data_IF_897450807514
#
_entry.id   IF_897450807514
#
_cell.length_a   1.000
_cell.length_b   1.000
_cell.length_c   1.000
_cell.angle_alpha   90.00
_cell.angle_beta   90.00
_cell.angle_gamma   90.00
#
_symmetry.space_group_name_H-M   'P 1'
#
loop_
_entity.id
_entity.type
_entity.pdbx_description
1 polymer ?
#
# COMPACT_ATOMS: atom_id res chain seq x y z
N UNK A 1 0.53 -16.58 4.83
CA UNK A 1 1.70 -16.52 5.99
C UNK A 1 1.23 -15.58 6.94
N UNK A 2 0.83 -14.78 7.05
CA UNK A 2 0.38 -14.08 7.89
C UNK A 2 -0.64 -14.36 8.99
N UNK A 3 -1.57 -14.87 8.15
CA UNK A 3 -2.83 -15.59 9.11
C UNK A 3 -2.43 -16.97 9.93
N UNK A 4 -1.61 -17.18 9.79
CA UNK A 4 -0.99 -18.68 10.66
C UNK A 4 -0.52 -18.38 12.36
N UNK A 5 -0.14 -16.80 11.84
CA UNK A 5 0.86 -16.54 13.35
C UNK A 5 0.08 -16.39 14.51
N UNK A 6 -1.45 -16.27 14.64
CA UNK A 6 -2.39 -15.58 15.50
C UNK A 6 -2.13 -14.01 15.13
N UNK A 7 -1.90 -13.56 14.59
CA UNK A 7 -1.78 -12.31 14.14
C UNK A 7 -2.59 -11.45 13.51
N UNK A 8 -3.86 -10.79 14.47
CA UNK A 8 -4.81 -10.10 13.90
C UNK A 8 -4.52 -8.83 13.01
N UNK A 9 -4.49 -9.26 11.43
CA UNK A 9 -4.21 -7.96 10.67
C UNK A 9 -5.43 -6.63 10.80
N UNK A 10 -4.66 -5.78 10.79
CA UNK A 10 -6.24 -4.62 10.83
C UNK A 10 -6.86 -4.63 9.49
N UNK A 11 -6.00 -4.62 8.29
CA UNK A 11 -6.14 -4.89 7.16
C UNK A 11 -6.49 -5.63 6.23
N UNK A 12 -6.95 -5.98 4.95
CA UNK A 12 -6.97 -6.87 4.32
C UNK A 12 -5.80 -6.68 3.36
N UNK A 13 -5.48 -7.77 3.02
CA UNK A 13 -4.53 -7.90 1.46
C UNK A 13 -4.74 -7.07 0.57
N UNK A 14 -3.96 -6.01 -0.35
CA UNK A 14 -4.31 -5.76 -1.24
C UNK A 14 -3.13 -5.84 -2.58
N UNK A 15 -4.24 -6.02 -3.69
CA UNK A 15 -3.47 -5.84 -4.97
C UNK A 15 -3.41 -4.59 -5.21
N UNK A 16 -1.75 -4.95 -6.06
CA UNK A 16 -1.45 -3.59 -6.49
C UNK A 16 -2.41 -2.77 -7.63
N UNK A 17 -3.63 -3.43 -8.05
CA UNK A 17 -4.27 -2.98 -8.61
C UNK A 17 -5.50 -2.23 -8.72
N UNK A 18 -5.71 -2.43 -6.89
CA UNK A 18 -6.28 -1.89 -5.91
C UNK A 18 -6.42 -0.42 -5.46
N UNK A 19 -4.94 -0.52 -5.21
CA UNK A 19 -3.81 0.61 -5.21
C UNK A 19 -3.79 1.64 -6.43
N UNK A 20 -4.21 1.43 -7.68
CA UNK A 20 -4.11 2.26 -8.96
C UNK A 20 -5.25 3.41 -8.19
N UNK A 21 -4.79 4.64 -8.15
CA UNK A 21 -5.81 5.85 -8.30
C UNK A 21 -5.98 6.56 -9.87
N UNK A 22 -6.88 6.91 -10.24
CA UNK A 22 -6.57 7.67 -11.42
C UNK A 22 -6.16 9.42 -11.30
N UNK A 23 -6.44 9.54 -9.80
CA UNK A 23 -5.39 11.00 -9.20
C UNK A 23 -4.44 10.83 -8.40
N UNK A 24 -3.39 11.44 -9.14
CA UNK A 24 -2.22 11.79 -7.93
C UNK A 24 -2.69 12.02 -6.63
N UNK A 25 -1.76 11.18 -6.01
CA UNK A 25 -2.40 10.95 -4.16
C UNK A 25 -3.36 10.44 -3.83
N UNK A 26 -4.33 10.24 -4.24
CA UNK A 26 -4.97 9.37 -3.79
C UNK A 26 -4.89 8.07 -3.21
N UNK A 27 -3.95 7.28 -4.06
CA UNK A 27 -3.38 6.21 -3.48
C UNK A 27 -2.64 6.66 -2.10
N UNK A 28 -1.98 7.30 -1.61
CA UNK A 28 -0.75 7.67 -0.87
C UNK A 28 -2.04 8.10 0.27
N UNK A 29 -2.91 8.96 0.28
CA UNK A 29 -4.12 9.11 1.34
C UNK A 29 -4.90 8.22 1.88
N UNK A 30 -5.53 6.85 0.84
CA UNK A 30 -5.73 5.88 1.45
C UNK A 30 -4.69 5.20 1.96
N UNK A 31 -3.16 5.30 1.95
CA UNK A 31 -2.64 4.56 2.48
C UNK A 31 -1.94 4.75 4.09
N UNK A 32 -2.46 6.28 4.16
CA UNK A 32 -2.56 7.22 5.26
C UNK A 32 -3.28 6.67 6.15
N UNK A 33 -4.73 6.90 5.36
CA UNK A 33 -6.33 6.70 6.34
C UNK A 33 -5.96 5.28 7.14
N UNK A 34 -5.46 4.42 6.55
CA UNK A 34 -5.32 2.51 6.58
C UNK A 34 -4.22 2.50 8.28
N UNK A 35 -3.27 3.63 7.63
CA UNK A 35 -1.92 3.40 8.71
C UNK A 35 -2.47 4.22 10.05
N UNK A 36 -3.09 5.40 9.85
CA UNK A 36 -4.18 6.37 10.74
C UNK A 36 -5.01 4.70 11.76
N UNK A 37 -6.04 4.85 10.99
CA UNK A 37 -6.62 3.67 11.48
C UNK A 37 -5.93 1.99 12.22
N UNK A 38 -4.63 2.03 11.85
CA UNK A 38 -4.05 1.38 12.29
C UNK A 38 -3.63 1.21 13.76
N UNK A 39 -3.40 2.82 14.19
CA UNK A 39 -2.31 3.81 15.05
C UNK A 39 -3.38 3.81 16.09
N UNK A 40 -4.57 4.17 15.77
CA UNK A 40 -5.82 3.74 16.93
C UNK A 40 -6.33 2.51 17.50
N UNK A 41 -5.71 1.46 17.02
CA UNK A 41 -5.80 0.14 17.85
C UNK A 41 -4.69 -0.46 18.50
N UNK A 42 -3.85 -0.06 19.55
CA UNK A 42 -2.35 0.28 20.02
C UNK A 42 -2.41 -1.85 19.85
N UNK A 43 -3.21 -2.72 20.38
CA UNK A 43 -3.16 -3.66 20.60
C UNK A 43 -3.05 -4.65 19.71
N UNK A 44 -3.22 -4.16 18.42
CA UNK A 44 -3.09 -4.97 16.80
C UNK A 44 -1.49 -4.68 16.50
N UNK A 45 -0.85 -5.45 15.81
CA UNK A 45 0.05 -4.91 14.75
C UNK A 45 -0.49 -5.07 13.66
N UNK A 46 0.17 -3.69 12.81
CA UNK A 46 -0.43 -2.69 11.28
C UNK A 46 0.88 -3.70 10.72
N UNK A 47 -0.12 -4.76 9.90
CA UNK A 47 0.75 -5.60 8.82
C UNK A 47 0.09 -5.14 7.42
N UNK A 48 1.09 -4.98 6.55
CA UNK A 48 0.19 -5.03 5.33
C UNK A 48 0.68 -5.38 4.05
N UNK A 49 0.00 -6.01 2.96
CA UNK A 49 0.72 -6.84 2.56
C UNK A 49 0.11 -6.28 0.83
N UNK A 50 0.95 -6.20 -0.14
CA UNK A 50 0.66 -5.50 -1.42
C UNK A 50 1.37 -6.31 -2.62
N UNK A 51 0.13 -6.94 -2.65
CA UNK A 51 0.41 -8.41 -4.26
C UNK A 51 0.83 -7.09 -5.37
N UNK A 52 1.79 -8.04 -6.40
CA UNK A 52 1.89 -7.15 -7.50
C UNK A 52 2.60 -5.34 -7.14
N UNK A 53 3.19 -5.12 -6.61
CA UNK A 53 3.73 -3.89 -6.52
C UNK A 53 4.57 -3.29 -7.39
N UNK A 54 5.10 -4.33 -7.90
CA UNK A 54 6.29 -4.03 -9.11
C UNK A 54 5.00 -3.63 -10.33
N UNK A 55 4.16 -3.82 -10.60
CA UNK A 55 2.63 -3.14 -11.19
C UNK A 55 3.35 -1.78 -11.07
N UNK A 56 3.30 -1.35 -9.69
CA UNK A 56 2.75 0.05 -9.03
C UNK A 56 3.80 1.12 -9.00
N UNK A 57 5.17 0.04 -8.75
CA UNK A 57 6.03 1.34 -8.55
C UNK A 57 7.06 0.48 -9.30
N UNK A 58 7.77 1.56 -10.71
CA UNK A 58 8.42 1.20 -11.07
C UNK A 58 10.09 1.27 -10.60
N UNK A 59 10.73 0.46 -10.84
CA UNK A 59 11.99 0.94 -10.81
C UNK A 59 12.10 2.12 -10.87
N UNK A 60 13.11 2.69 -9.83
CA UNK A 60 13.65 4.15 -9.43
C UNK A 60 14.79 4.20 -10.07
N UNK A 61 14.99 4.12 -11.75
CA UNK A 61 15.95 4.18 -12.88
C UNK A 61 15.71 5.84 -12.96
N UNK A 62 17.35 6.96 -12.76
CA UNK A 62 17.19 7.96 -12.53
C UNK A 62 16.93 8.70 -13.79
N UNK A 63 16.10 7.92 -14.57
CA UNK A 63 15.56 8.71 -15.90
C UNK A 63 14.55 9.25 -15.68
N UNK A 64 14.10 9.10 -14.80
CA UNK A 64 12.66 9.72 -14.70
C UNK A 64 12.33 11.15 -15.16
N UNK A 65 13.32 11.77 -15.85
CA UNK A 65 12.76 13.14 -16.19
C UNK A 65 12.65 12.98 -17.85
N UNK A 66 11.94 12.05 -18.23
CA UNK A 66 11.76 12.54 -19.79
C UNK A 66 10.09 12.33 -20.27
N UNK A 67 9.09 13.37 -20.14
CA UNK A 67 8.34 13.60 -21.03
C UNK A 67 8.10 12.57 -21.81
N UNK A 68 6.61 12.43 -21.71
CA UNK A 68 5.40 12.28 -22.72
C UNK A 68 4.59 13.74 -23.05
N UNK A 69 4.71 14.10 -23.70
CA UNK A 69 3.73 14.86 -24.71
C UNK A 69 2.43 15.56 -24.11
#
# INVERSE_FOLDING_TARGET
IAIYAGITMTTVPLAGGELNRPYVGETEKLLIDIMYRSNTIPYLICAMTIDEIDGLVPKRDNHAQQSKV
#
